data_IF_678210296193
#
_entry.id   IF_678210296193
#
_cell.length_a   1.000
_cell.length_b   1.000
_cell.length_c   1.000
_cell.angle_alpha   90.00
_cell.angle_beta   90.00
_cell.angle_gamma   90.00
#
_symmetry.space_group_name_H-M   'P 1'
#
loop_
_entity.id
_entity.type
_entity.pdbx_description
1 polymer ?
#
# COMPACT_ATOMS: atom_id res chain seq x y z
N UNK A 1 30.49 11.31 38.02
CA UNK A 1 30.29 12.81 37.05
C UNK A 1 29.43 12.18 36.17
N UNK A 2 28.13 12.40 36.42
CA UNK A 2 27.09 12.12 35.45
C UNK A 2 27.51 13.20 33.98
N UNK A 3 27.20 13.07 33.17
CA UNK A 3 26.81 13.97 32.29
C UNK A 3 25.60 13.54 31.35
N UNK A 4 24.68 14.27 31.36
CA UNK A 4 23.31 14.73 30.66
C UNK A 4 23.63 14.52 28.89
N UNK A 5 23.16 13.81 28.00
CA UNK A 5 21.83 14.14 27.78
C UNK A 5 20.82 13.04 27.37
N UNK A 6 19.52 13.01 27.93
CA UNK A 6 18.28 12.30 28.13
C UNK A 6 17.62 13.40 27.07
N UNK A 7 17.48 13.31 25.44
CA UNK A 7 16.56 12.97 24.43
C UNK A 7 15.22 12.15 24.55
N UNK A 8 14.28 12.28 25.72
CA UNK A 8 13.14 11.85 25.21
C UNK A 8 12.75 12.97 24.51
N UNK A 9 12.49 12.46 22.98
CA UNK A 9 11.27 12.28 22.09
C UNK A 9 10.43 11.29 22.09
N UNK A 10 9.00 11.59 22.25
CA UNK A 10 8.30 11.00 22.03
C UNK A 10 7.38 11.69 21.03
N UNK A 11 7.25 11.02 19.63
CA UNK A 11 6.10 10.88 18.66
C UNK A 11 5.00 9.80 19.47
N UNK A 12 3.89 10.38 19.82
CA UNK A 12 2.77 10.03 18.99
C UNK A 12 2.60 9.42 17.72
N UNK A 13 1.80 8.26 17.52
CA UNK A 13 1.95 7.60 16.21
C UNK A 13 0.70 6.48 16.42
N UNK A 14 -1.11 7.03 16.48
CA UNK A 14 -1.87 6.41 16.02
C UNK A 14 -1.44 5.29 14.69
N UNK A 15 -1.08 4.09 15.42
CA UNK A 15 -0.59 2.74 14.24
C UNK A 15 -1.81 2.34 13.67
N UNK A 16 -2.44 2.51 12.77
CA UNK A 16 -3.27 1.71 11.73
C UNK A 16 -2.99 0.04 11.83
N UNK A 17 -3.32 -0.57 11.93
CA UNK A 17 -3.84 -2.08 12.34
C UNK A 17 -2.56 -2.98 11.91
N UNK A 18 -2.23 -2.62 11.10
CA UNK A 18 -1.25 -3.48 9.99
C UNK A 18 -0.13 -3.16 9.26
N UNK A 19 0.89 -2.41 9.58
CA UNK A 19 1.89 -2.24 9.76
C UNK A 19 3.11 -2.78 9.84
N UNK A 20 4.39 -2.83 8.84
CA UNK A 20 5.44 -3.88 9.21
C UNK A 20 6.02 -3.73 10.66
N UNK A 21 6.17 -2.55 11.02
CA UNK A 21 6.62 -2.36 12.61
C UNK A 21 5.48 -3.44 13.32
N UNK A 22 4.67 -2.99 13.08
CA UNK A 22 3.43 -3.65 14.44
C UNK A 22 3.32 -5.16 13.98
N UNK A 23 3.68 -6.01 12.93
CA UNK A 23 4.17 -7.47 12.51
C UNK A 23 5.24 -8.21 13.46
N UNK A 24 5.88 -7.05 13.31
CA UNK A 24 7.45 -7.52 13.87
C UNK A 24 7.65 -6.76 15.67
N UNK A 25 6.49 -6.35 15.90
CA UNK A 25 6.62 -5.84 17.27
C UNK A 25 7.55 -4.90 17.67
N UNK A 26 7.77 -4.37 16.97
CA UNK A 26 8.82 -2.96 17.46
C UNK A 26 8.38 -1.66 16.61
N UNK A 27 8.88 -0.68 17.18
CA UNK A 27 9.05 0.48 16.72
C UNK A 27 9.19 0.92 15.33
N UNK A 28 9.13 2.33 14.89
CA UNK A 28 9.43 2.99 13.84
C UNK A 28 10.87 3.43 14.01
N UNK A 29 11.15 3.73 14.75
CA UNK A 29 12.97 4.00 15.13
C UNK A 29 13.52 3.32 15.56
N UNK A 30 12.98 2.18 15.54
CA UNK A 30 13.67 0.21 16.14
C UNK A 30 15.34 0.42 15.13
N UNK A 31 15.95 0.11 15.49
CA UNK A 31 17.46 -0.39 15.16
C UNK A 31 17.74 -1.45 15.01
N UNK A 32 18.33 -1.67 14.02
CA UNK A 32 18.74 -2.96 12.76
C UNK A 32 18.83 -4.31 13.72
N UNK A 33 19.64 -4.23 15.24
CA UNK A 33 19.36 -5.07 16.08
C UNK A 33 18.53 -5.66 16.96
N UNK A 34 17.46 -4.27 17.03
CA UNK A 34 15.82 -4.95 17.98
C UNK A 34 15.83 -5.54 16.39
N UNK A 35 15.61 -5.12 15.14
CA UNK A 35 14.83 -5.96 14.34
C UNK A 35 15.12 -7.07 14.40
N UNK A 36 16.21 -7.50 14.08
CA UNK A 36 16.96 -9.07 14.24
C UNK A 36 16.64 -9.91 15.31
N UNK A 37 16.61 -9.19 16.74
CA UNK A 37 16.16 -9.65 17.31
C UNK A 37 14.55 -10.46 17.76
N UNK A 38 13.72 -8.97 17.19
CA UNK A 38 12.09 -9.63 17.05
C UNK A 38 11.85 -10.44 16.36
N UNK A 39 12.96 -10.54 14.90
CA UNK A 39 12.74 -11.43 14.22
C UNK A 39 13.01 -13.09 14.07
N UNK A 40 14.35 -12.83 15.35
CA UNK A 40 14.95 -14.46 15.35
C UNK A 40 13.18 -14.65 16.36
N UNK A 41 12.85 -14.45 17.44
CA UNK A 41 12.10 -14.66 18.20
C UNK A 41 10.26 -15.27 17.53
N UNK A 42 10.28 -14.19 16.21
CA UNK A 42 8.83 -14.53 15.82
C UNK A 42 8.96 -15.50 14.95
N UNK A 43 10.27 -15.89 14.13
CA UNK A 43 10.73 -16.97 13.55
C UNK A 43 10.65 -18.51 14.08
N UNK A 44 11.01 -18.25 15.56
CA UNK A 44 11.24 -19.65 16.20
C UNK A 44 9.90 -19.54 16.38
N UNK A 45 8.82 -18.98 17.19
CA UNK A 45 7.68 -18.90 17.21
C UNK A 45 6.64 -19.42 15.91
N UNK A 46 6.63 -19.52 14.93
CA UNK A 46 5.68 -19.40 13.56
C UNK A 46 6.29 -20.40 12.67
N UNK A 47 7.77 -20.55 12.41
CA UNK A 47 8.84 -21.84 11.99
C UNK A 47 7.60 -23.45 11.36
N UNK A 48 8.14 -23.14 10.60
CA UNK A 48 7.31 -23.94 9.43
C UNK A 48 7.49 -25.44 9.95
N UNK A 49 8.82 -25.69 10.33
CA UNK A 49 9.04 -27.08 10.65
C UNK A 49 8.34 -27.21 12.16
N UNK A 50 7.52 -26.64 13.48
CA UNK A 50 6.65 -27.10 14.29
C UNK A 50 5.41 -27.46 13.55
N UNK A 51 4.90 -26.71 12.71
CA UNK A 51 3.60 -26.76 12.12
C UNK A 51 3.46 -27.85 11.33
N UNK A 52 4.28 -28.28 10.97
CA UNK A 52 4.39 -30.06 9.70
C UNK A 52 3.80 -30.61 10.90
N UNK A 53 3.79 -31.02 12.53
CA UNK A 53 4.06 -31.89 12.83
C UNK A 53 2.03 -31.88 13.41
N UNK A 54 0.84 -31.17 13.07
CA UNK A 54 -0.12 -30.74 13.74
C UNK A 54 -1.29 -31.04 12.68
N UNK A 55 -0.71 -30.90 11.45
CA UNK A 55 -1.90 -30.96 10.24
C UNK A 55 -3.09 -29.70 10.28
N UNK A 56 -2.85 -28.71 9.13
CA UNK A 56 -3.31 -27.62 8.64
C UNK A 56 -3.19 -26.64 9.29
N UNK A 57 -2.62 -25.30 9.06
CA UNK A 57 -3.08 -24.11 9.17
C UNK A 57 -2.68 -23.29 8.64
N UNK A 58 -3.40 -23.18 7.24
CA UNK A 58 -3.45 -21.86 6.39
C UNK A 58 -2.51 -20.34 6.90
N UNK A 59 -3.39 -20.21 7.87
CA UNK A 59 -3.48 -19.21 9.00
C UNK A 59 -1.58 -18.85 9.60
N UNK A 60 -1.10 -19.74 9.30
CA UNK A 60 0.40 -19.98 10.48
C UNK A 60 1.39 -19.65 9.49
N UNK A 61 1.36 -19.56 7.81
CA UNK A 61 2.29 -19.93 6.95
C UNK A 61 2.18 -18.56 6.24
N UNK A 62 1.16 -17.75 6.18
CA UNK A 62 0.94 -16.14 5.85
C UNK A 62 1.37 -15.35 7.14
N UNK A 63 1.26 -15.91 8.64
CA UNK A 63 1.88 -15.14 9.52
C UNK A 63 3.63 -15.22 8.99
N UNK A 64 4.28 -16.15 8.71
CA UNK A 64 5.62 -16.61 8.95
C UNK A 64 5.98 -15.52 7.18
N UNK A 65 5.52 -15.83 6.25
CA UNK A 65 5.50 -14.80 5.48
C UNK A 65 5.52 -13.32 5.05
N UNK A 66 4.13 -13.15 6.61
CA UNK A 66 4.61 -11.65 6.83
C UNK A 66 5.71 -10.94 7.49
N UNK A 67 5.70 -11.79 8.60
CA UNK A 67 7.14 -12.13 9.38
C UNK A 67 8.37 -11.67 8.47
N UNK A 68 8.82 -12.34 7.73
CA UNK A 68 9.77 -12.31 6.78
C UNK A 68 9.62 -11.22 5.56
N UNK A 69 9.10 -10.93 4.89
CA UNK A 69 8.47 -10.09 4.03
C UNK A 69 9.03 -8.43 5.06
N UNK A 70 8.27 -8.33 6.14
CA UNK A 70 8.27 -6.98 7.11
C UNK A 70 10.27 -7.05 7.21
N UNK A 71 10.83 -8.12 7.88
CA UNK A 71 11.73 -8.02 8.33
C UNK A 71 12.41 -7.75 6.63
N UNK A 72 12.75 -8.19 5.75
CA UNK A 72 13.25 -8.00 4.39
C UNK A 72 13.05 -6.71 4.28
N UNK A 73 11.86 -5.98 4.21
CA UNK A 73 11.42 -4.65 3.87
C UNK A 73 12.50 -3.66 4.91
N UNK A 74 12.24 -4.20 6.44
CA UNK A 74 12.94 -2.72 7.34
C UNK A 74 14.40 -3.09 7.51
N UNK A 75 14.98 -4.22 6.91
CA UNK A 75 16.10 -4.34 6.96
C UNK A 75 17.30 -3.42 6.72
N UNK A 76 16.96 -3.20 5.46
CA UNK A 76 17.36 -2.49 4.28
C UNK A 76 17.17 -0.84 4.24
N UNK A 77 17.97 0.23 4.59
CA UNK A 77 17.57 1.55 4.76
C UNK A 77 17.17 1.88 3.41
N UNK A 78 17.54 1.50 2.27
CA UNK A 78 16.56 2.13 1.04
C UNK A 78 15.34 1.17 0.94
N UNK A 79 15.17 -0.32 0.69
CA UNK A 79 13.74 -0.61 1.56
C UNK A 79 12.97 -0.08 2.39
N UNK A 80 13.13 0.20 3.68
CA UNK A 80 12.99 1.41 4.76
C UNK A 80 12.18 2.67 4.60
N UNK A 81 13.39 3.14 3.76
CA UNK A 81 13.10 4.56 3.27
C UNK A 81 11.64 4.14 2.03
N UNK A 82 12.21 3.45 1.40
CA UNK A 82 10.58 3.46 0.12
C UNK A 82 9.47 2.43 0.94
N UNK A 83 9.37 2.22 1.81
CA UNK A 83 8.23 1.07 2.15
C UNK A 83 7.68 2.96 3.37
N UNK A 84 8.66 3.74 4.02
CA UNK A 84 7.60 4.55 4.90
C UNK A 84 6.87 5.67 3.56
N UNK A 85 7.96 5.75 2.72
CA UNK A 85 7.22 6.75 1.82
C UNK A 85 5.90 6.02 0.89
N UNK A 86 5.81 4.80 0.94
CA UNK A 86 4.80 3.68 0.96
C UNK A 86 3.95 4.07 1.79
N UNK A 87 4.25 4.26 3.08
CA UNK A 87 2.87 4.40 3.90
C UNK A 87 2.10 5.83 3.65
N UNK A 88 3.16 6.72 3.66
CA UNK A 88 3.28 8.38 3.17
C UNK A 88 2.28 8.38 2.16
N UNK A 89 2.38 7.55 1.31
CA UNK A 89 1.45 7.67 -0.17
C UNK A 89 0.57 6.32 -0.05
N UNK A 90 0.53 6.06 0.81
CA UNK A 90 -0.55 4.52 1.05
C UNK A 90 -1.92 4.98 1.51
N UNK A 91 -2.18 6.30 1.47
CA UNK A 91 -3.41 7.26 1.12
C UNK A 91 -3.35 7.93 -0.18
N UNK A 92 -2.43 7.55 -0.95
CA UNK A 92 -2.51 8.36 -2.26
C UNK A 92 -3.04 6.85 -3.12
N UNK A 93 -4.27 7.23 -3.66
CA UNK A 93 -4.67 6.35 -4.46
C UNK A 93 -3.71 7.10 -5.84
N UNK A 94 -3.61 5.97 -6.34
CA UNK A 94 -2.78 6.22 -7.88
C UNK A 94 -3.09 7.76 -8.53
N UNK A 95 -1.94 8.71 -8.19
CA UNK A 95 -1.72 9.84 -8.31
C UNK A 95 -1.83 9.75 -10.24
N UNK A 96 -2.74 9.48 -10.46
CA UNK A 96 -3.28 9.34 -12.15
C UNK A 96 -3.37 10.67 -12.53
N UNK A 97 -2.40 11.61 -13.13
CA UNK A 97 -2.93 12.74 -13.25
C UNK A 97 -4.46 12.85 -14.15
N UNK A 98 -5.35 13.36 -13.14
CA UNK A 98 -6.65 13.27 -13.56
C UNK A 98 -6.02 15.35 -14.62
N UNK A 99 -6.36 14.74 -15.99
CA UNK A 99 -6.50 15.81 -16.78
C UNK A 99 -7.80 16.97 -17.29
N UNK A 100 -8.76 16.16 -16.69
CA UNK A 100 -9.95 16.58 -17.26
C UNK A 100 -11.03 15.92 -16.00
N UNK A 101 -11.85 16.60 -15.32
CA UNK A 101 -13.04 16.04 -14.97
C UNK A 101 -14.42 16.24 -15.57
N UNK A 102 -15.00 14.84 -15.88
CA UNK A 102 -16.32 15.30 -16.76
C UNK A 102 -17.13 14.39 -16.27
N UNK A 103 -18.74 15.34 -16.06
CA UNK A 103 -20.00 14.67 -15.41
C UNK A 103 -20.80 13.57 -16.70
N UNK A 104 -21.33 12.74 -16.21
CA UNK A 104 -22.16 11.79 -17.25
C UNK A 104 -22.87 12.44 -17.96
N UNK A 105 -23.07 13.85 -18.29
CA UNK A 105 -23.83 14.20 -19.12
C UNK A 105 -23.44 14.67 -20.29
N UNK A 106 -22.17 15.15 -20.20
CA UNK A 106 -20.79 15.21 -20.92
C UNK A 106 -19.86 13.99 -21.92
N UNK A 107 -20.39 12.96 -21.40
CA UNK A 107 -19.94 12.36 -22.64
C UNK A 107 -21.09 11.87 -23.63
N UNK A 108 -20.23 11.63 -24.86
CA UNK A 108 -21.04 11.26 -26.23
C UNK A 108 -21.57 10.03 -26.19
N UNK A 109 -22.89 9.74 -26.79
CA UNK A 109 -23.32 8.71 -26.67
C UNK A 109 -23.73 7.99 -27.77
N UNK A 110 -23.40 7.26 -28.21
CA UNK A 110 -23.55 6.50 -29.71
C UNK A 110 -23.95 4.81 -29.83
N UNK A 111 -24.74 4.27 -30.29
CA UNK A 111 -25.18 3.15 -30.20
C UNK A 111 -25.15 2.48 -29.20
N UNK A 112 -25.03 3.03 -27.89
CA UNK A 112 -25.38 2.15 -26.75
C UNK A 112 -24.18 2.01 -25.95
N UNK A 113 -22.99 3.06 -26.42
CA UNK A 113 -21.85 2.77 -25.65
C UNK A 113 -21.71 4.46 -25.48
N UNK A 114 -20.94 4.68 -24.12
CA UNK A 114 -20.65 6.20 -23.57
C UNK A 114 -19.16 6.13 -23.77
N UNK A 115 -18.88 7.22 -24.47
CA UNK A 115 -17.10 7.41 -25.09
C UNK A 115 -16.77 9.14 -24.79
N UNK A 116 -15.64 9.36 -24.25
CA UNK A 116 -14.93 10.47 -24.09
C UNK A 116 -14.01 10.63 -25.34
N UNK A 117 -13.52 11.95 -25.91
CA UNK A 117 -12.28 12.03 -26.63
C UNK A 117 -11.49 12.67 -26.22
N UNK A 118 -10.64 11.73 -25.83
CA UNK A 118 -9.01 12.45 -24.97
C UNK A 118 -8.48 13.29 -25.69
N UNK A 119 -7.56 14.30 -25.19
CA UNK A 119 -6.81 15.18 -25.76
C UNK A 119 -5.49 14.67 -26.88
N UNK A 120 -5.57 13.73 -26.83
CA UNK A 120 -4.84 12.76 -28.09
C UNK A 120 -5.69 12.68 -29.01
N UNK A 121 -6.62 12.65 -28.75
CA UNK A 121 -7.44 12.00 -30.21
C UNK A 121 -8.43 10.74 -30.29
N UNK A 122 -8.10 10.02 -29.30
CA UNK A 122 -8.44 8.42 -28.86
C UNK A 122 -9.81 8.63 -28.02
N UNK A 123 -10.49 7.98 -28.50
CA UNK A 123 -11.74 7.74 -27.65
C UNK A 123 -11.70 6.75 -27.01
N UNK A 124 -12.25 7.11 -25.53
CA UNK A 124 -12.07 5.97 -24.09
C UNK A 124 -13.86 5.65 -24.02
N UNK A 125 -13.72 4.48 -24.69
CA UNK A 125 -15.20 3.93 -24.36
C UNK A 125 -15.29 3.82 -22.54
N UNK A 126 -16.46 4.11 -22.46
CA UNK A 126 -16.80 3.93 -20.73
C UNK A 126 -18.07 3.20 -20.83
N UNK A 127 -18.40 1.88 -20.40
CA UNK A 127 -19.01 1.25 -19.86
C UNK A 127 -19.97 1.83 -18.63
N UNK A 128 -21.49 1.17 -19.32
CA UNK A 128 -22.31 2.05 -18.03
C UNK A 128 -22.00 1.33 -16.80
N UNK A 129 -21.78 0.06 -16.36
CA UNK A 129 -21.22 -0.61 -15.10
C UNK A 129 -20.28 0.28 -14.17
N UNK A 130 -19.36 1.46 -15.24
CA UNK A 130 -18.36 2.01 -14.94
C UNK A 130 -18.82 3.34 -13.97
N UNK A 131 -19.98 3.64 -14.34
CA UNK A 131 -20.81 4.95 -14.04
C UNK A 131 -21.60 4.99 -12.98
N UNK A 132 -22.02 3.89 -12.98
CA UNK A 132 -23.20 3.64 -11.45
C UNK A 132 -22.67 3.50 -10.23
N UNK A 133 -21.38 3.13 -10.19
CA UNK A 133 -20.43 2.99 -8.86
C UNK A 133 -20.30 4.40 -8.22
N UNK A 134 -19.82 4.88 -8.85
CA UNK A 134 -19.74 6.67 -8.54
C UNK A 134 -18.73 7.50 -8.86
N UNK A 135 -18.04 8.30 -8.60
CA UNK A 135 -16.41 8.44 -9.13
C UNK A 135 -16.07 7.62 -9.83
N UNK A 136 -14.98 7.84 -11.09
CA UNK A 136 -14.36 7.05 -11.38
C UNK A 136 -13.16 7.36 -12.57
N UNK A 137 -12.24 6.84 -11.88
CA UNK A 137 -10.68 7.14 -13.04
C UNK A 137 -10.64 6.37 -14.36
N UNK A 138 -10.41 6.56 -15.43
CA UNK A 138 -10.92 5.79 -16.51
C UNK A 138 -8.96 6.92 -17.56
N UNK A 139 -8.40 5.47 -17.24
CA UNK A 139 -7.18 5.75 -17.81
C UNK A 139 -6.92 5.64 -19.74
N UNK A 140 -6.60 6.68 -20.62
CA UNK A 140 -6.65 6.82 -21.80
C UNK A 140 -5.76 5.40 -22.65
N UNK A 141 -6.10 4.43 -22.95
CA UNK A 141 -4.98 3.50 -23.32
C UNK A 141 -3.70 4.10 -24.67
N UNK A 142 -4.20 5.24 -25.03
CA UNK A 142 -2.71 6.01 -25.93
C UNK A 142 -2.23 6.77 -25.60
N UNK A 143 -2.22 7.39 -24.00
CA UNK A 143 -1.58 8.39 -23.33
C UNK A 143 -1.70 8.18 -21.77
N UNK A 144 -0.51 8.92 -20.91
CA UNK A 144 -0.92 8.80 -19.89
C UNK A 144 -1.70 9.65 -19.00
N UNK A 145 -2.90 10.66 -19.37
CA UNK A 145 -3.32 11.00 -19.08
C UNK A 145 -4.56 9.90 -18.47
N UNK A 146 -5.56 10.85 -17.34
CA UNK A 146 -6.56 10.06 -16.20
C UNK A 146 -7.83 10.95 -16.86
N UNK A 147 -8.95 10.56 -17.26
CA UNK A 147 -10.33 11.33 -17.07
C UNK A 147 -10.72 10.95 -15.60
N UNK A 148 -11.38 11.62 -14.65
CA UNK A 148 -12.30 11.46 -14.05
C UNK A 148 -13.71 11.83 -13.82
N UNK A 149 -14.59 10.42 -13.82
CA UNK A 149 -15.91 10.84 -14.73
C UNK A 149 -17.17 10.74 -13.19
N UNK A 150 -17.57 11.85 -13.35
CA UNK A 150 -18.52 12.10 -12.03
C UNK A 150 -19.88 12.22 -12.14
#
# INVERSE_FOLDING_TARGET
MNMEDKQEFTPSSQQCEQSFYSILGCDQDATFDELKHNYQILVKKHHPDKQTQEGIDFISDDKFVMIDKAFKTLKDEKARKEYDASLLHGSFDNSSLIYAEIEKKDLNFVMGVFYFTCRCGDNIEITEDIIEEGECIVECSECTNCILIK
#
